data_IF_559206745825
#
_entry.id   IF_559206745825
#
_cell.length_a   1.000
_cell.length_b   1.000
_cell.length_c   1.000
_cell.angle_alpha   90.00
_cell.angle_beta   90.00
_cell.angle_gamma   90.00
#
_symmetry.space_group_name_H-M   'P 1'
#
loop_
_entity.id
_entity.type
_entity.pdbx_description
1 polymer ?
#
# COMPACT_ATOMS: atom_id res chain seq x y z
N UNK A 1 14.95 15.97 12.89
CA UNK A 1 13.77 16.73 13.59
C UNK A 1 13.46 17.98 12.84
N UNK A 2 12.45 18.40 12.24
CA UNK A 2 12.50 19.93 11.89
C UNK A 2 11.46 20.58 12.78
N UNK A 3 12.41 21.80 13.03
CA UNK A 3 11.63 23.52 13.07
C UNK A 3 11.49 24.13 11.90
N UNK A 4 11.79 23.66 10.85
CA UNK A 4 11.33 24.33 10.15
C UNK A 4 11.07 23.74 8.61
N UNK A 5 10.00 23.15 8.22
CA UNK A 5 9.68 22.03 7.20
C UNK A 5 9.88 21.94 5.79
N UNK A 6 10.40 23.26 5.29
CA UNK A 6 10.24 23.47 3.87
C UNK A 6 11.89 22.26 3.65
N UNK A 7 12.68 21.74 4.40
CA UNK A 7 14.09 21.21 3.47
C UNK A 7 13.65 19.50 3.55
N UNK A 8 12.30 18.92 4.24
CA UNK A 8 12.34 17.45 3.79
C UNK A 8 12.41 16.75 2.78
N UNK A 9 12.85 16.03 2.58
CA UNK A 9 13.11 15.49 1.30
C UNK A 9 12.45 13.79 1.32
N UNK A 10 11.09 14.25 0.84
CA UNK A 10 10.45 12.74 0.84
C UNK A 10 11.15 11.96 0.11
N UNK A 11 11.07 10.09 1.10
CA UNK A 11 11.47 9.34 0.10
C UNK A 11 10.38 8.52 -0.39
N UNK A 12 10.58 8.03 -1.63
CA UNK A 12 9.87 7.45 -2.65
C UNK A 12 10.41 5.91 -2.41
N UNK A 13 9.17 5.20 -2.09
CA UNK A 13 9.55 3.49 -1.92
C UNK A 13 9.56 3.35 -3.24
N UNK A 14 10.41 2.02 -3.18
CA UNK A 14 10.83 1.28 -4.47
C UNK A 14 9.05 0.71 -4.91
N UNK A 15 8.90 0.56 -6.04
CA UNK A 15 7.81 0.09 -6.51
C UNK A 15 7.80 -1.64 -6.16
N UNK A 16 6.52 -2.37 -6.28
CA UNK A 16 6.22 -3.45 -5.75
C UNK A 16 6.91 -4.53 -7.42
N UNK A 17 7.46 -5.59 -6.38
CA UNK A 17 8.11 -6.40 -7.57
C UNK A 17 7.12 -7.75 -8.23
N UNK A 18 5.47 -7.83 -7.61
CA UNK A 18 4.58 -8.16 -8.39
C UNK A 18 3.55 -7.11 -9.21
N UNK A 19 3.62 -6.12 -8.82
CA UNK A 19 2.80 -5.48 -9.82
C UNK A 19 3.04 -4.00 -9.88
N UNK A 20 4.44 -3.99 -9.72
CA UNK A 20 5.03 -2.89 -10.39
C UNK A 20 4.67 -1.08 -9.67
N UNK A 21 3.97 -1.15 -8.36
CA UNK A 21 2.89 -0.01 -8.34
C UNK A 21 4.07 0.64 -6.84
N UNK A 22 4.06 1.89 -6.55
CA UNK A 22 4.73 2.54 -5.91
C UNK A 22 3.13 2.65 -4.21
N UNK A 23 2.23 2.81 -5.14
CA UNK A 23 1.17 2.68 -4.11
C UNK A 23 1.30 1.13 -3.11
N UNK A 24 1.18 -0.01 -3.85
CA UNK A 24 1.17 -1.30 -3.14
C UNK A 24 1.99 -1.06 -2.06
N UNK A 25 3.23 -0.94 -2.62
CA UNK A 25 4.75 -1.10 -2.06
C UNK A 25 4.38 -0.17 -0.82
N UNK A 26 3.86 1.63 -0.69
CA UNK A 26 3.51 2.38 0.62
C UNK A 26 2.72 1.39 1.14
N UNK A 27 1.67 1.02 0.43
CA UNK A 27 0.86 -0.01 1.61
C UNK A 27 1.03 -0.71 2.57
N UNK A 28 2.10 -1.82 1.78
CA UNK A 28 2.71 -3.03 2.54
C UNK A 28 3.54 -2.25 3.77
N UNK A 29 4.31 -1.18 3.09
CA UNK A 29 5.43 -0.68 4.27
C UNK A 29 4.58 0.04 5.75
N UNK A 30 3.44 0.24 5.38
CA UNK A 30 2.59 0.78 6.44
C UNK A 30 1.87 0.05 7.31
N UNK A 31 1.55 -1.50 6.69
CA UNK A 31 1.03 -2.83 7.21
C UNK A 31 2.30 -3.54 8.10
N UNK A 32 3.87 -2.99 7.67
CA UNK A 32 4.74 -3.48 8.00
C UNK A 32 5.18 -3.61 9.95
N UNK A 33 4.57 -4.14 10.64
CA UNK A 33 5.30 -4.36 11.85
C UNK A 33 6.34 -4.59 12.22
N UNK A 34 7.36 -3.72 13.26
CA UNK A 34 8.50 -4.42 13.72
C UNK A 34 9.52 -4.59 12.32
N UNK A 35 9.45 -3.79 11.21
CA UNK A 35 10.55 -3.96 10.14
C UNK A 35 9.98 -5.52 9.21
N UNK A 36 9.60 -6.47 9.76
CA UNK A 36 9.00 -7.36 9.16
C UNK A 36 8.54 -7.22 7.68
N UNK A 37 9.34 -6.91 6.70
CA UNK A 37 8.92 -6.58 5.53
C UNK A 37 7.90 -7.87 4.89
N UNK A 38 8.92 -9.48 4.64
CA UNK A 38 8.15 -10.38 3.90
C UNK A 38 7.20 -10.90 4.69
N UNK A 39 6.84 -10.78 6.08
CA UNK A 39 5.50 -10.84 6.77
C UNK A 39 4.38 -10.24 6.30
N UNK A 40 4.59 -8.68 5.98
CA UNK A 40 3.60 -8.40 5.51
C UNK A 40 3.44 -8.18 4.06
N UNK A 41 4.27 -8.12 3.10
CA UNK A 41 4.24 -8.98 1.90
C UNK A 41 3.46 -10.08 1.86
N UNK A 42 3.46 -11.45 2.41
CA UNK A 42 2.91 -12.47 2.52
C UNK A 42 1.51 -12.23 2.93
N UNK A 43 0.89 -11.57 4.56
CA UNK A 43 0.21 -10.95 4.47
C UNK A 43 -0.89 -10.09 3.37
N UNK A 44 -0.51 -9.46 2.42
CA UNK A 44 -0.82 -8.39 1.65
C UNK A 44 -1.31 -9.43 0.41
N UNK A 45 -0.55 -10.34 0.08
CA UNK A 45 -1.45 -11.10 -0.93
C UNK A 45 -1.81 -12.03 -0.79
N UNK A 46 -1.63 -12.37 0.39
CA UNK A 46 -3.05 -13.61 1.09
C UNK A 46 -4.40 -13.02 1.00
N UNK A 47 -4.23 -11.78 1.22
CA UNK A 47 -5.75 -10.79 1.64
C UNK A 47 -6.20 -10.54 0.11
N UNK A 48 -5.21 -10.17 -0.87
CA UNK A 48 -5.46 -9.94 -2.39
C UNK A 48 -6.29 -11.51 -2.50
N UNK A 49 -5.88 -12.82 -2.87
CA UNK A 49 -6.22 -13.78 -2.55
C UNK A 49 -7.54 -14.02 -2.28
N UNK A 50 -8.25 -13.94 -0.80
CA UNK A 50 -9.06 -13.67 -0.34
C UNK A 50 -10.43 -12.77 -0.88
N UNK A 51 -9.74 -11.14 -1.75
CA UNK A 51 -10.40 -10.24 -2.65
C UNK A 51 -11.01 -11.05 -3.66
N UNK A 52 -9.88 -11.84 -3.99
CA UNK A 52 -10.23 -12.36 -5.45
C UNK A 52 -11.28 -13.53 -5.61
N UNK A 53 -11.18 -14.01 -4.81
CA UNK A 53 -11.92 -15.75 -4.29
C UNK A 53 -13.40 -14.84 -4.22
N UNK A 54 -13.28 -13.46 -3.60
CA UNK A 54 -15.33 -13.22 -3.33
C UNK A 54 -15.69 -12.65 -4.31
N UNK A 55 -14.75 -11.50 -4.92
CA UNK A 55 -15.51 -10.69 -6.05
C UNK A 55 -15.27 -10.87 -7.46
N UNK A 56 -14.45 -12.38 -7.60
CA UNK A 56 -13.92 -12.91 -9.29
C UNK A 56 -13.34 -11.63 -9.95
N UNK A 57 -12.85 -10.66 -9.49
CA UNK A 57 -12.34 -9.59 -10.01
C UNK A 57 -11.04 -9.00 -9.89
N UNK A 58 -10.48 -8.56 -11.08
CA UNK A 58 -8.70 -8.19 -10.59
C UNK A 58 -8.59 -7.08 -9.03
N UNK A 59 -8.12 -8.07 -8.18
CA UNK A 59 -7.90 -7.76 -6.60
C UNK A 59 -7.09 -6.26 -6.76
N UNK A 60 -6.16 -5.64 -7.87
CA UNK A 60 -5.84 -4.95 -8.21
C UNK A 60 -6.70 -3.40 -7.66
N UNK A 61 -7.42 -3.21 -9.10
CA UNK A 61 -8.53 -2.60 -9.23
C UNK A 61 -9.43 -2.24 -8.27
N UNK A 62 -9.86 -3.52 -7.63
CA UNK A 62 -10.77 -3.20 -6.38
C UNK A 62 -9.67 -2.43 -5.25
N UNK A 63 -8.64 -2.99 -4.90
CA UNK A 63 -7.57 -2.11 -4.44
C UNK A 63 -7.41 -0.31 -4.40
N UNK A 64 -7.46 -0.50 -5.55
CA UNK A 64 -7.71 1.02 -6.23
C UNK A 64 -8.76 1.83 -5.70
N UNK A 65 -10.10 1.35 -6.00
CA UNK A 65 -11.32 1.77 -6.18
C UNK A 65 -11.20 1.92 -4.32
N UNK A 66 -11.02 0.81 -4.04
CA UNK A 66 -11.26 1.10 -2.20
C UNK A 66 -10.23 2.44 -1.36
N UNK A 67 -9.02 2.39 -2.15
CA UNK A 67 -7.95 3.34 -1.95
C UNK A 67 -9.46 4.75 -2.30
N UNK A 68 -9.38 5.04 -3.09
CA UNK A 68 -10.73 5.87 -3.81
C UNK A 68 -11.59 6.24 -2.89
N UNK A 69 -12.20 5.66 -2.09
CA UNK A 69 -13.33 5.41 -1.44
C UNK A 69 -12.83 5.67 0.31
N UNK A 70 -11.80 5.78 0.33
CA UNK A 70 -11.16 5.89 1.87
C UNK A 70 -10.33 7.07 1.95
N UNK A 71 -10.10 7.98 0.64
CA UNK A 71 -9.31 8.82 0.48
C UNK A 71 -10.28 10.57 1.35
N UNK A 72 -10.01 10.95 1.91
CA UNK A 72 -10.81 11.82 2.90
C UNK A 72 -10.58 13.11 1.37
N UNK A 73 -12.21 13.55 1.60
CA UNK A 73 -12.30 14.75 0.58
C UNK A 73 -12.12 16.13 1.37
N UNK A 74 -11.77 16.32 2.70
CA UNK A 74 -11.96 17.12 3.39
C UNK A 74 -10.68 16.89 4.02
N UNK A 75 -9.63 17.68 4.61
CA UNK A 75 -8.67 17.93 5.27
C UNK A 75 -8.78 18.45 7.07
#
# INVERSE_FOLDING_TARGET
>A
MPRDSRKVVKRTPEPDPVYNSTLVSKFINNIMRNGKKSVAQKLFYSALMLVEQRTKQEPIKIFEKAMQNVLPTIK
#
